data_IF_897415771015
#
_entry.id   IF_897415771015
#
_cell.length_a   1.000
_cell.length_b   1.000
_cell.length_c   1.000
_cell.angle_alpha   90.00
_cell.angle_beta   90.00
_cell.angle_gamma   90.00
#
_symmetry.space_group_name_H-M   'P 1'
#
loop_
_entity.id
_entity.type
_entity.pdbx_description
1 polymer ?
#
# COMPACT_ATOMS: atom_id res chain seq x y z
N UNK A 1 -66.00 2.87 42.76
CA UNK A 1 -65.09 2.29 40.91
C UNK A 1 -64.15 3.17 40.55
N UNK A 2 -62.95 3.74 41.52
CA UNK A 2 -61.75 3.94 41.06
C UNK A 2 -60.41 3.05 41.59
N UNK A 3 -60.64 2.02 41.34
CA UNK A 3 -59.52 1.59 42.31
C UNK A 3 -59.05 0.27 41.05
N UNK A 4 -59.74 -0.08 39.98
CA UNK A 4 -59.39 -1.21 39.08
C UNK A 4 -58.76 -0.74 37.91
N UNK A 5 -58.43 0.49 37.62
CA UNK A 5 -57.14 0.89 35.97
C UNK A 5 -55.76 1.14 36.42
N UNK A 6 -55.26 0.94 38.02
CA UNK A 6 -53.70 1.14 37.69
C UNK A 6 -53.04 0.22 38.52
N UNK A 7 -53.47 -1.53 37.77
CA UNK A 7 -52.90 -2.68 38.12
C UNK A 7 -52.47 -3.34 36.60
N UNK A 8 -52.46 -2.47 35.62
CA UNK A 8 -52.23 -2.90 33.85
C UNK A 8 -50.95 -2.51 33.81
N UNK A 9 -50.40 -1.50 34.61
CA UNK A 9 -49.01 -0.49 33.59
C UNK A 9 -47.55 -1.18 34.42
N UNK A 10 -47.82 -2.30 35.43
CA UNK A 10 -46.29 -2.91 36.24
C UNK A 10 -45.64 -3.91 35.62
N UNK A 11 -45.40 -4.33 34.40
CA UNK A 11 -45.55 -5.68 33.95
C UNK A 11 -44.28 -4.91 32.45
N UNK A 12 -44.39 -3.61 32.42
CA UNK A 12 -43.09 -3.98 30.76
C UNK A 12 -41.79 -2.96 31.95
N UNK A 13 -41.64 -2.25 32.40
CA UNK A 13 -40.17 -1.43 32.60
C UNK A 13 -39.70 -2.54 33.21
N UNK A 14 -38.78 -2.79 32.07
CA UNK A 14 -37.10 -3.78 32.78
C UNK A 14 -36.71 -3.58 33.74
N UNK A 15 -36.13 -4.10 34.81
CA UNK A 15 -35.08 -4.04 35.58
C UNK A 15 -33.64 -3.41 34.68
N UNK A 16 -33.35 -1.94 35.26
CA UNK A 16 -31.71 -1.88 35.32
C UNK A 16 -31.23 -2.21 36.46
N UNK A 17 -30.18 -2.90 36.04
CA UNK A 17 -29.10 -3.24 37.56
C UNK A 17 -28.05 -2.73 37.25
N UNK A 18 -27.54 -1.66 37.95
CA UNK A 18 -26.49 -1.17 38.48
C UNK A 18 -25.48 -1.81 39.24
N UNK A 19 -24.50 -2.53 38.55
CA UNK A 19 -23.56 -3.32 39.38
C UNK A 19 -22.22 -1.89 39.70
N UNK A 20 -22.16 -1.30 41.38
CA UNK A 20 -20.96 -1.40 41.62
C UNK A 20 -20.35 -1.78 41.79
N UNK A 21 -19.01 -1.77 41.32
CA UNK A 21 -17.81 -2.85 41.67
C UNK A 21 -16.65 -1.49 41.79
N UNK A 22 -16.60 -1.41 42.98
CA UNK A 22 -14.98 -0.48 42.85
C UNK A 22 -14.13 -1.00 42.75
N UNK A 23 -13.20 -0.02 41.65
CA UNK A 23 -11.94 -0.04 41.75
C UNK A 23 -11.49 1.16 42.02
N UNK A 24 -10.40 0.79 42.71
CA UNK A 24 -9.46 1.90 43.28
C UNK A 24 -8.80 2.27 42.29
N UNK A 25 -8.44 3.64 41.85
CA UNK A 25 -7.86 4.40 40.77
C UNK A 25 -6.51 5.17 41.42
N UNK A 26 -5.64 5.42 41.88
CA UNK A 26 -4.79 6.56 41.87
C UNK A 26 -4.85 7.19 40.58
N UNK A 27 -4.70 8.59 41.35
CA UNK A 27 -4.85 9.77 40.45
C UNK A 27 -3.27 9.87 40.22
N UNK A 28 -3.34 10.10 38.70
CA UNK A 28 -2.52 10.90 38.11
C UNK A 28 -2.37 10.28 36.50
N UNK A 29 -3.81 10.79 35.53
CA UNK A 29 -3.44 11.27 34.41
C UNK A 29 -5.40 11.71 33.65
N UNK A 30 -5.43 12.90 34.10
CA UNK A 30 -6.72 13.27 33.11
C UNK A 30 -7.04 13.00 31.74
N UNK A 31 -7.81 12.44 31.63
CA UNK A 31 -8.90 12.91 29.96
C UNK A 31 -9.73 11.60 30.12
N UNK A 32 -10.60 10.73 31.26
CA UNK A 32 -11.23 9.97 30.61
C UNK A 32 -12.61 10.83 30.75
N UNK A 33 -13.42 11.02 29.41
CA UNK A 33 -14.70 11.39 29.54
C UNK A 33 -15.61 9.88 29.98
N UNK A 34 -15.65 10.42 30.70
CA UNK A 34 -17.16 9.35 31.34
C UNK A 34 -18.42 9.04 30.26
N UNK A 35 -18.16 8.15 29.31
CA UNK A 35 -19.34 8.00 28.45
C UNK A 35 -20.22 6.83 28.84
N UNK A 36 -21.22 7.29 30.16
CA UNK A 36 -22.05 6.10 30.28
C UNK A 36 -22.28 4.96 28.77
N UNK A 37 -22.24 3.78 29.09
CA UNK A 37 -22.16 2.73 27.76
C UNK A 37 -23.33 1.74 28.39
N UNK A 38 -24.53 2.28 27.48
CA UNK A 38 -25.75 1.51 28.14
C UNK A 38 -25.97 0.52 26.96
N UNK A 39 -25.59 -0.77 27.78
CA UNK A 39 -25.65 -1.97 27.27
C UNK A 39 -27.53 -2.48 27.14
N UNK A 40 -28.05 -2.72 26.38
CA UNK A 40 -29.91 -2.89 25.73
C UNK A 40 -29.29 -4.11 25.69
N UNK A 41 -30.13 -4.98 26.56
CA UNK A 41 -30.32 -7.05 26.29
C UNK A 41 -31.34 -6.51 25.41
N UNK A 42 -31.64 -7.16 24.35
CA UNK A 42 -32.80 -7.92 23.45
C UNK A 42 -32.53 -9.27 23.49
N UNK A 43 -33.48 -10.35 24.21
CA UNK A 43 -33.59 -11.52 24.20
C UNK A 43 -32.53 -12.06 24.30
N UNK A 44 -31.91 -12.17 25.91
CA UNK A 44 -30.54 -12.74 26.38
C UNK A 44 -29.50 -12.95 25.51
N UNK A 45 -29.12 -12.07 24.75
CA UNK A 45 -28.08 -11.79 23.81
C UNK A 45 -27.41 -10.05 23.86
N UNK A 46 -26.28 -9.97 24.64
CA UNK A 46 -25.92 -8.67 24.30
C UNK A 46 -25.31 -7.91 23.11
N UNK A 47 -26.12 -7.54 22.27
CA UNK A 47 -25.73 -6.82 21.05
C UNK A 47 -25.11 -5.73 21.47
N UNK A 48 -23.50 -5.05 21.17
CA UNK A 48 -23.09 -4.24 21.45
C UNK A 48 -23.77 -3.18 20.52
N UNK A 49 -24.20 -2.19 20.62
CA UNK A 49 -24.72 -0.98 19.84
C UNK A 49 -23.49 -1.08 18.30
N UNK A 50 -24.45 -1.01 17.59
CA UNK A 50 -23.43 -1.26 16.09
C UNK A 50 -22.97 0.13 16.16
N UNK A 51 -21.40 0.53 16.08
CA UNK A 51 -20.72 1.67 16.25
C UNK A 51 -21.10 2.55 15.06
N UNK A 52 -22.01 3.28 14.93
CA UNK A 52 -22.97 4.26 13.41
C UNK A 52 -21.33 4.51 13.30
N UNK A 53 -20.70 4.78 11.88
CA UNK A 53 -20.06 5.50 11.19
C UNK A 53 -20.02 6.19 11.84
N UNK A 54 -19.10 6.75 12.39
CA UNK A 54 -19.00 8.37 12.85
C UNK A 54 -18.58 9.15 11.29
N UNK A 55 -19.62 10.23 11.14
CA UNK A 55 -18.99 10.92 10.29
C UNK A 55 -17.58 11.35 10.54
N UNK A 56 -16.74 11.03 9.77
CA UNK A 56 -15.28 11.71 10.12
C UNK A 56 -14.98 12.94 10.06
N UNK A 57 -16.41 13.96 9.70
CA UNK A 57 -16.60 15.27 9.55
C UNK A 57 -16.59 15.84 10.50
N UNK A 58 -16.46 16.82 11.46
CA UNK A 58 -17.14 17.45 12.45
C UNK A 58 -18.48 18.05 11.65
N UNK A 59 -19.62 18.13 12.07
CA UNK A 59 -20.70 19.41 12.12
C UNK A 59 -20.12 20.28 10.94
N UNK A 60 -19.99 20.76 10.00
CA UNK A 60 -19.94 21.92 9.48
C UNK A 60 -20.13 23.26 10.47
N UNK A 61 -21.27 23.60 11.14
CA UNK A 61 -21.09 24.68 12.07
C UNK A 61 -20.22 24.38 14.05
N UNK A 62 -20.09 23.10 14.03
CA UNK A 62 -18.99 23.21 14.62
C UNK A 62 -17.49 24.07 14.49
N UNK A 63 -17.20 25.08 14.89
CA UNK A 63 -15.62 25.76 14.33
C UNK A 63 -14.63 24.69 14.80
N UNK A 64 -13.47 24.31 13.15
CA UNK A 64 -12.18 23.91 13.55
C UNK A 64 -11.94 24.37 15.25
N UNK A 65 -11.41 23.75 16.03
CA UNK A 65 -10.30 23.92 17.13
C UNK A 65 -9.03 24.36 15.92
N UNK A 66 -9.27 25.79 16.28
CA UNK A 66 -7.42 26.49 15.67
C UNK A 66 -6.84 25.88 16.20
N UNK A 67 -5.68 25.12 15.40
CA UNK A 67 -4.41 24.93 16.56
C UNK A 67 -3.87 25.70 16.69
N UNK A 68 -4.04 27.06 17.71
CA UNK A 68 -3.74 28.02 17.96
C UNK A 68 -2.38 28.40 18.44
N UNK A 69 -1.55 27.57 18.40
CA UNK A 69 -0.04 27.58 18.83
C UNK A 69 0.93 26.76 18.05
N UNK A 70 1.25 26.49 17.02
CA UNK A 70 2.17 25.68 16.41
C UNK A 70 3.84 26.70 16.81
N UNK A 71 4.32 26.02 17.41
CA UNK A 71 5.39 26.21 18.26
C UNK A 71 6.37 27.37 17.81
N UNK A 72 6.40 27.71 16.44
CA UNK A 72 6.75 28.37 15.08
C UNK A 72 6.33 29.60 15.58
N UNK A 73 5.12 29.79 16.24
CA UNK A 73 4.43 31.49 16.11
C UNK A 73 5.13 31.79 17.81
N UNK A 74 5.90 31.33 17.99
CA UNK A 74 6.68 31.85 19.55
C UNK A 74 8.06 31.87 19.53
N UNK A 75 8.61 31.39 18.37
CA UNK A 75 10.26 31.44 17.88
C UNK A 75 11.00 32.18 17.55
N UNK A 76 12.13 32.67 18.07
CA UNK A 76 12.67 34.14 17.38
C UNK A 76 13.24 33.67 15.90
N UNK A 77 13.64 34.40 15.02
CA UNK A 77 14.09 33.91 13.97
C UNK A 77 15.79 33.42 13.85
N UNK A 78 16.31 33.63 15.35
CA UNK A 78 17.79 32.99 15.85
C UNK A 78 17.59 31.65 15.90
N UNK A 79 16.94 31.58 17.21
CA UNK A 79 16.55 30.25 17.14
C UNK A 79 15.34 29.14 16.29
N UNK A 80 14.91 30.12 15.31
CA UNK A 80 14.49 28.83 14.33
C UNK A 80 15.64 28.44 13.56
N UNK A 81 16.66 29.13 13.60
CA UNK A 81 17.95 29.14 12.28
C UNK A 81 18.65 27.86 13.25
N UNK A 82 18.31 28.16 14.46
CA UNK A 82 19.47 27.21 15.52
C UNK A 82 18.98 25.47 15.55
N UNK A 83 17.48 25.95 15.59
CA UNK A 83 16.38 24.32 15.84
C UNK A 83 16.97 23.93 14.10
N UNK A 84 16.71 24.09 12.96
CA UNK A 84 16.76 23.68 12.00
C UNK A 84 18.09 23.14 11.67
N UNK A 85 19.05 23.93 11.73
CA UNK A 85 20.93 23.11 12.35
C UNK A 85 20.85 21.98 12.92
N UNK A 86 19.98 21.86 13.99
CA UNK A 86 20.15 20.82 14.66
C UNK A 86 19.17 19.86 14.19
N UNK A 87 17.63 20.27 13.48
CA UNK A 87 17.49 19.16 13.02
C UNK A 87 18.19 18.39 11.54
N UNK A 88 18.73 19.22 10.87
CA UNK A 88 20.17 18.61 9.69
C UNK A 88 21.11 18.15 10.11
N UNK A 89 21.56 18.11 11.36
CA UNK A 89 22.57 17.49 11.69
C UNK A 89 22.53 16.16 12.45
N UNK A 90 20.88 15.95 12.70
CA UNK A 90 20.60 14.69 13.22
C UNK A 90 20.22 14.10 12.02
N UNK A 91 19.58 14.13 10.87
CA UNK A 91 19.56 13.72 9.90
C UNK A 91 20.56 13.82 8.67
N UNK A 92 21.38 14.14 8.78
CA UNK A 92 22.49 13.98 7.81
C UNK A 92 22.99 12.55 7.95
N UNK A 93 23.00 12.02 9.29
CA UNK A 93 23.91 10.97 9.25
C UNK A 93 22.66 9.52 8.54
N UNK A 94 21.52 9.88 8.24
CA UNK A 94 20.50 9.15 7.56
C UNK A 94 20.44 9.45 5.89
N UNK A 95 21.14 10.74 5.73
CA UNK A 95 21.24 11.04 4.14
C UNK A 95 21.65 9.83 3.26
N UNK A 96 21.19 10.21 2.10
CA UNK A 96 22.29 8.87 1.38
C UNK A 96 21.92 7.42 1.91
N UNK A 97 20.69 7.09 2.70
CA UNK A 97 20.54 5.77 3.21
C UNK A 97 21.50 4.93 3.93
N UNK A 98 22.38 5.44 4.54
CA UNK A 98 23.54 5.23 5.31
C UNK A 98 22.78 5.26 6.80
N UNK A 99 23.38 4.02 7.40
CA UNK A 99 22.82 3.93 9.16
C UNK A 99 23.76 4.12 9.67
N UNK A 100 23.89 5.40 10.67
CA UNK A 100 25.79 5.97 11.29
C UNK A 100 25.73 5.10 12.67
N UNK A 101 24.71 3.79 12.54
CA UNK A 101 25.18 2.32 13.54
C UNK A 101 25.75 1.31 13.17
N UNK A 102 26.75 1.11 13.39
CA UNK A 102 27.21 -0.18 13.01
C UNK A 102 26.49 -0.97 14.21
N UNK A 103 25.48 -1.77 13.86
CA UNK A 103 24.31 -2.51 14.48
C UNK A 103 24.93 -3.72 14.72
N UNK A 104 25.00 -4.75 15.28
CA UNK A 104 25.05 -5.55 16.23
C UNK A 104 24.29 -6.13 15.01
N UNK A 105 25.28 -7.16 13.94
CA UNK A 105 24.46 -7.73 12.71
C UNK A 105 23.83 -9.08 13.30
N UNK A 106 22.30 -9.60 13.20
CA UNK A 106 21.94 -10.95 13.80
C UNK A 106 23.00 -11.76 12.42
N UNK A 107 23.14 -13.00 12.61
CA UNK A 107 23.74 -14.48 11.93
C UNK A 107 22.59 -14.58 11.25
N UNK A 108 23.50 -14.55 9.73
CA UNK A 108 22.44 -14.27 8.75
C UNK A 108 21.89 -16.02 8.54
N UNK A 109 21.29 -15.87 8.04
CA UNK A 109 20.09 -17.11 8.35
C UNK A 109 20.57 -17.59 6.30
N UNK A 110 20.68 -18.79 5.95
CA UNK A 110 20.35 -18.98 4.43
C UNK A 110 19.02 -18.54 4.40
N UNK A 111 18.95 -18.95 3.05
CA UNK A 111 17.51 -18.79 2.12
C UNK A 111 17.32 -20.50 2.27
N UNK A 112 15.36 -20.67 2.60
CA UNK A 112 14.66 -21.61 3.03
C UNK A 112 13.37 -21.33 1.83
N UNK A 113 13.44 -22.35 0.92
CA UNK A 113 12.48 -22.54 0.07
C UNK A 113 11.28 -22.27 0.61
N UNK A 114 10.33 -21.09 0.06
CA UNK A 114 8.74 -20.52 0.51
C UNK A 114 9.29 -19.66 1.87
N UNK A 115 10.40 -19.09 2.20
CA UNK A 115 10.86 -17.95 3.07
C UNK A 115 10.42 -16.45 2.04
N UNK A 116 9.80 -16.01 3.19
CA UNK A 116 9.23 -14.38 2.92
C UNK A 116 9.56 -13.38 3.65
N UNK A 117 10.71 -12.81 3.22
CA UNK A 117 11.53 -11.45 3.52
C UNK A 117 11.06 -10.38 3.20
N UNK A 118 11.24 -9.34 4.01
CA UNK A 118 10.65 -8.14 3.71
C UNK A 118 10.61 -7.38 2.92
N UNK A 119 9.29 -6.60 2.15
CA UNK A 119 9.13 -5.78 1.30
C UNK A 119 9.65 -4.40 1.17
N UNK A 120 9.66 -3.17 0.60
CA UNK A 120 9.97 -1.47 0.78
C UNK A 120 8.65 -1.28 0.13
N UNK A 121 9.06 0.35 0.70
CA UNK A 121 8.17 1.14 0.38
C UNK A 121 8.72 2.00 -0.79
N UNK A 122 7.82 2.46 -1.80
CA UNK A 122 8.27 3.32 -2.60
C UNK A 122 7.83 4.20 -2.94
N UNK A 123 8.10 5.28 -3.90
CA UNK A 123 7.22 6.50 -4.87
C UNK A 123 7.70 6.81 -5.87
N UNK A 124 6.55 6.05 -6.79
CA UNK A 124 6.15 6.40 -8.00
C UNK A 124 6.64 7.88 -8.63
N UNK A 125 7.28 7.33 -9.57
CA UNK A 125 8.14 8.66 -9.93
C UNK A 125 6.98 8.59 -11.55
N UNK A 126 6.59 8.28 -12.37
CA UNK A 126 6.43 8.13 -13.50
C UNK A 126 6.16 6.72 -14.63
N UNK A 127 6.36 6.80 -15.81
CA UNK A 127 6.15 5.86 -16.94
C UNK A 127 7.01 6.41 -17.61
N UNK A 128 8.32 5.00 -18.15
CA UNK A 128 8.97 5.58 -19.23
C UNK A 128 9.32 4.19 -19.80
N UNK A 129 8.60 4.46 -21.46
CA UNK A 129 9.58 3.59 -22.34
C UNK A 129 10.73 2.84 -22.38
N UNK A 130 10.94 1.72 -22.61
CA UNK A 130 12.37 0.72 -22.72
C UNK A 130 12.14 0.01 -23.71
N UNK A 131 13.37 -0.53 -24.37
CA UNK A 131 13.33 -1.40 -25.88
C UNK A 131 14.07 -2.72 -25.37
N UNK A 132 13.40 -3.73 -25.95
CA UNK A 132 14.30 -5.32 -25.35
C UNK A 132 15.23 -4.91 -26.80
N UNK A 133 16.04 -5.91 -26.99
CA UNK A 133 16.90 -5.96 -27.51
C UNK A 133 16.49 -6.94 -28.99
N UNK A 134 14.90 -7.18 -28.70
CA UNK A 134 14.56 -7.78 -30.25
C UNK A 134 13.40 -6.40 -30.99
N UNK A 135 14.09 -5.38 -30.08
CA UNK A 135 13.06 -3.81 -30.54
C UNK A 135 11.54 -3.97 -30.46
N UNK A 136 11.42 -4.32 -29.38
CA UNK A 136 9.87 -4.43 -29.07
C UNK A 136 10.35 -3.47 -27.83
N UNK A 137 8.62 -2.68 -27.84
CA UNK A 137 8.55 -1.67 -27.04
C UNK A 137 8.03 -2.19 -25.57
N UNK A 138 8.62 -1.86 -24.92
CA UNK A 138 8.34 -1.94 -23.37
C UNK A 138 7.74 -0.34 -23.12
N UNK A 139 7.10 -0.95 -21.69
CA UNK A 139 6.48 0.70 -20.66
C UNK A 139 6.69 -0.06 -19.38
N UNK A 140 7.53 0.88 -18.55
CA UNK A 140 7.99 0.83 -17.35
C UNK A 140 7.60 1.69 -16.53
N UNK A 141 7.24 1.53 -15.35
CA UNK A 141 6.54 2.27 -13.87
C UNK A 141 8.19 2.88 -13.34
N UNK A 142 8.44 3.82 -13.12
CA UNK A 142 9.78 4.19 -12.44
C UNK A 142 9.64 4.08 -10.33
N UNK A 143 9.61 3.17 -9.99
CA UNK A 143 10.00 3.42 -8.80
C UNK A 143 10.51 3.54 -7.79
N UNK A 144 10.64 4.95 -6.68
CA UNK A 144 12.10 5.24 -6.15
C UNK A 144 11.89 4.93 -4.65
N UNK A 145 13.03 4.26 -3.88
CA UNK A 145 12.91 4.30 -2.58
C UNK A 145 13.85 5.09 -1.91
N UNK A 146 13.04 5.56 -0.66
CA UNK A 146 13.40 6.86 -0.50
C UNK A 146 13.65 6.35 0.99
N UNK A 147 14.36 6.25 1.94
CA UNK A 147 15.19 6.55 2.84
C UNK A 147 14.21 5.69 4.24
N UNK A 148 14.70 4.26 3.32
CA UNK A 148 13.27 2.92 3.64
C UNK A 148 14.43 2.50 4.95
N UNK A 149 14.08 2.20 5.93
CA UNK A 149 14.50 1.54 7.10
C UNK A 149 13.50 0.50 8.26
N UNK A 150 14.16 -0.36 8.54
CA UNK A 150 13.69 -1.33 9.43
C UNK A 150 13.14 -0.20 10.91
N UNK A 151 11.99 0.08 11.35
CA UNK A 151 11.75 0.65 12.83
C UNK A 151 11.43 -0.35 13.79
N UNK A 152 10.80 -1.46 13.62
CA UNK A 152 10.47 -2.61 14.23
C UNK A 152 10.41 -4.14 14.24
N UNK A 153 10.37 -4.94 14.65
CA UNK A 153 10.33 -6.17 14.96
C UNK A 153 9.32 -6.53 15.90
N UNK A 154 8.50 -7.30 15.41
CA UNK A 154 7.26 -7.70 15.99
C UNK A 154 7.30 -9.40 16.16
N UNK A 155 7.69 -10.15 17.34
CA UNK A 155 7.23 -11.87 16.92
C UNK A 155 5.77 -11.60 16.96
N UNK A 156 5.43 -13.03 15.98
CA UNK A 156 4.03 -14.02 15.74
C UNK A 156 3.26 -13.80 17.23
N UNK A 157 4.22 -14.02 18.63
CA UNK A 157 3.09 -14.14 19.65
C UNK A 157 2.71 -13.32 20.52
N UNK A 158 3.16 -11.85 20.27
CA UNK A 158 3.22 -10.20 20.97
C UNK A 158 2.75 -9.77 19.35
N UNK A 159 1.97 -10.17 18.19
CA UNK A 159 1.15 -10.13 17.51
C UNK A 159 -0.07 -10.43 17.23
N UNK A 160 0.18 -11.55 17.67
CA UNK A 160 -1.28 -12.14 17.59
C UNK A 160 -2.24 -11.40 19.23
N UNK A 161 -1.61 -11.59 19.82
CA UNK A 161 -2.97 -10.30 21.18
C UNK A 161 -3.58 -9.26 20.61
N UNK A 162 -2.30 -8.50 19.33
CA UNK A 162 -3.37 -7.42 18.67
C UNK A 162 -3.76 -7.35 17.77
N UNK A 163 -3.95 -8.32 17.25
CA UNK A 163 -4.69 -8.96 16.08
C UNK A 163 -6.15 -8.97 16.32
N UNK A 164 -6.79 -7.88 15.32
CA UNK A 164 -8.45 -7.91 15.49
C UNK A 164 -9.00 -9.87 14.97
N UNK A 165 -9.67 -10.05 15.65
CA UNK A 165 -10.69 -11.59 15.44
C UNK A 165 -10.46 -11.84 14.14
N UNK A 166 -10.75 -11.08 12.85
CA UNK A 166 -10.91 -11.26 11.35
C UNK A 166 -9.28 -12.16 10.98
N UNK A 167 -8.16 -11.66 11.72
CA UNK A 167 -7.13 -12.04 11.53
C UNK A 167 -6.38 -14.01 11.74
N UNK A 168 -7.56 -13.96 12.70
CA UNK A 168 -7.10 -15.55 13.04
C UNK A 168 -6.69 -16.63 12.09
N UNK A 169 -8.09 -16.34 11.04
CA UNK A 169 -7.75 -17.47 10.31
C UNK A 169 -7.42 -17.03 8.92
N UNK A 170 -6.25 -15.84 8.96
CA UNK A 170 -5.16 -15.39 8.25
C UNK A 170 -4.07 -16.25 7.37
N UNK A 171 -4.04 -16.00 5.84
CA UNK A 171 -2.96 -17.29 5.63
C UNK A 171 -1.22 -16.73 6.01
N UNK A 172 -1.18 -15.57 6.66
CA UNK A 172 -0.40 -15.29 7.17
C UNK A 172 -0.23 -15.35 9.03
N UNK A 173 -0.96 -15.73 9.49
CA UNK A 173 -1.14 -15.92 10.99
C UNK A 173 -0.24 -16.60 11.82
N UNK A 174 1.21 -17.32 11.20
CA UNK A 174 1.97 -18.01 12.02
C UNK A 174 3.64 -16.91 11.92
N UNK A 175 3.51 -16.22 10.82
CA UNK A 175 4.86 -15.28 10.69
C UNK A 175 4.44 -13.87 11.53
N UNK A 176 6.23 -13.28 11.78
CA UNK A 176 6.25 -12.47 12.47
C UNK A 176 6.57 -11.13 11.43
N UNK A 177 6.50 -10.05 12.22
CA UNK A 177 6.08 -8.82 11.46
C UNK A 177 7.47 -7.97 11.35
N UNK A 178 7.23 -7.17 10.32
CA UNK A 178 8.62 -6.27 9.90
C UNK A 178 8.09 -4.70 9.83
N UNK A 179 8.48 -4.34 10.35
CA UNK A 179 7.59 -2.23 10.54
C UNK A 179 8.81 -2.23 9.78
N UNK A 180 8.37 -1.32 8.63
CA UNK A 180 9.29 -0.68 7.53
C UNK A 180 8.72 1.03 7.51
N UNK A 181 9.65 2.04 7.81
CA UNK A 181 8.89 3.35 7.16
C UNK A 181 9.87 3.71 6.25
N UNK A 182 9.43 4.59 5.61
CA UNK A 182 10.02 5.78 4.00
C UNK A 182 10.16 7.18 4.43
N UNK A 183 10.70 7.90 3.59
CA UNK A 183 10.83 9.64 3.96
C UNK A 183 11.00 9.79 5.33
N UNK A 184 11.89 10.63 5.75
CA UNK A 184 12.76 11.19 6.65
C UNK A 184 11.23 12.67 6.43
N UNK A 185 10.79 12.85 7.73
CA UNK A 185 9.73 13.75 8.41
C UNK A 185 9.84 14.67 9.20
N UNK A 186 9.84 15.90 9.41
CA UNK A 186 9.83 16.23 10.52
C UNK A 186 9.08 16.36 11.79
N UNK A 187 9.78 15.93 13.32
CA UNK A 187 9.18 15.84 14.16
C UNK A 187 8.11 16.31 14.56
N UNK A 188 7.83 17.87 14.36
CA UNK A 188 7.00 18.75 14.46
C UNK A 188 5.77 18.45 14.05
N UNK A 189 6.10 17.93 13.00
CA UNK A 189 4.54 17.50 12.67
C UNK A 189 3.27 16.44 13.07
N UNK A 190 4.37 15.65 14.00
CA UNK A 190 3.80 13.94 15.09
C UNK A 190 3.59 14.20 16.26
N UNK A 191 2.71 13.22 16.79
CA UNK A 191 2.01 13.52 18.30
C UNK A 191 3.41 12.89 19.08
N UNK A 192 3.45 12.99 20.21
CA UNK A 192 4.61 12.58 21.07
C UNK A 192 4.79 10.71 20.71
N UNK A 193 3.25 10.06 20.84
CA UNK A 193 3.06 8.86 20.96
C UNK A 193 3.69 8.08 19.35
N UNK A 194 3.83 9.01 18.15
CA UNK A 194 4.09 8.67 17.36
C UNK A 194 5.28 8.46 16.93
N UNK A 195 6.09 9.72 17.72
CA UNK A 195 7.77 9.85 17.63
C UNK A 195 8.37 8.88 18.66
N UNK A 196 7.59 7.81 19.86
CA UNK A 196 8.25 7.50 20.70
C UNK A 196 8.66 5.80 20.09
N UNK A 197 7.43 6.02 18.40
CA UNK A 197 8.05 4.35 17.70
C UNK A 197 9.34 4.30 17.18
N UNK A 198 10.15 5.26 17.07
CA UNK A 198 11.28 5.36 16.22
C UNK A 198 12.65 5.70 17.14
N UNK A 199 12.44 5.74 18.44
CA UNK A 199 13.49 5.81 19.47
C UNK A 199 14.23 4.55 19.67
N UNK A 200 13.61 3.58 20.00
CA UNK A 200 14.07 2.17 20.19
C UNK A 200 15.35 1.83 18.61
N UNK A 201 15.06 2.59 17.47
CA UNK A 201 15.71 2.13 16.44
C UNK A 201 16.87 3.53 16.17
N UNK A 202 16.66 3.94 16.98
CA UNK A 202 17.00 5.62 16.48
C UNK A 202 17.31 6.35 15.25
N UNK A 203 15.85 5.79 15.38
CA UNK A 203 15.62 6.97 13.63
C UNK A 203 14.61 8.00 13.52
N UNK A 204 14.78 9.32 12.56
CA UNK A 204 14.08 9.76 12.38
C UNK A 204 12.82 9.62 12.26
N UNK A 205 11.40 10.30 12.78
CA UNK A 205 10.33 9.83 12.33
C UNK A 205 10.01 10.08 10.31
N UNK A 206 9.81 8.65 10.22
CA UNK A 206 9.02 8.36 8.62
C UNK A 206 7.71 8.90 8.46
N UNK A 207 7.47 9.63 7.05
CA UNK A 207 6.23 9.60 6.65
C UNK A 207 5.33 8.38 6.56
N UNK A 208 5.86 7.39 6.27
CA UNK A 208 4.80 6.37 5.66
C UNK A 208 5.70 5.37 6.17
N UNK A 209 4.50 4.57 7.09
CA UNK A 209 5.04 3.50 7.70
C UNK A 209 3.94 1.96 7.23
N UNK A 210 4.84 0.69 7.04
CA UNK A 210 3.91 -0.81 6.65
C UNK A 210 4.56 -1.49 7.83
N UNK A 211 3.60 -2.13 7.55
CA UNK A 211 4.11 -3.56 8.08
C UNK A 211 4.32 -4.84 6.82
N UNK A 212 5.30 -5.89 6.89
CA UNK A 212 5.38 -6.89 6.00
C UNK A 212 5.55 -8.34 7.19
N UNK A 213 5.30 -9.20 6.53
CA UNK A 213 4.89 -10.55 7.32
C UNK A 213 5.85 -10.97 6.49
N UNK A 214 7.01 -11.57 7.29
CA UNK A 214 8.08 -12.50 6.92
C UNK A 214 8.11 -13.89 7.81
N UNK A 215 8.94 -14.43 7.14
CA UNK A 215 9.71 -15.81 7.94
C UNK A 215 10.40 -15.50 9.08
N UNK A 216 10.58 -16.07 10.14
CA UNK A 216 11.59 -15.96 11.12
C UNK A 216 12.37 -15.70 11.13
N UNK A 217 13.63 -16.48 9.71
CA UNK A 217 14.43 -16.57 9.55
C UNK A 217 14.68 -15.50 8.66
N UNK A 218 14.21 -14.49 7.90
CA UNK A 218 13.94 -13.14 7.38
C UNK A 218 14.16 -11.80 8.55
N UNK A 219 14.27 -12.08 9.84
CA UNK A 219 14.50 -11.28 10.66
C UNK A 219 15.82 -10.05 10.48
N UNK A 220 15.27 -8.53 10.50
CA UNK A 220 16.32 -7.54 10.46
C UNK A 220 15.94 -7.47 11.46
N UNK A 221 17.41 -6.57 12.03
CA UNK A 221 17.52 -5.70 13.19
C UNK A 221 16.89 -4.03 13.01
N UNK A 222 16.32 -3.61 13.88
CA UNK A 222 15.37 -2.58 13.66
C UNK A 222 17.08 -1.16 13.50
N UNK A 223 16.99 -0.44 12.89
CA UNK A 223 17.96 0.45 12.01
C UNK A 223 18.16 -0.05 10.54
N UNK A 224 18.30 -0.91 10.35
CA UNK A 224 19.06 -1.38 9.25
C UNK A 224 18.59 -0.93 7.55
N UNK A 225 18.67 -0.23 6.77
CA UNK A 225 18.63 0.19 5.51
C UNK A 225 18.32 -0.33 4.81
N UNK A 226 17.18 -0.51 3.75
CA UNK A 226 16.63 -1.02 2.56
C UNK A 226 16.93 -0.53 1.30
N UNK A 227 18.04 -1.10 0.83
CA UNK A 227 18.09 -0.21 -0.55
C UNK A 227 17.27 -0.88 -1.95
N UNK A 228 17.64 -0.28 -3.15
CA UNK A 228 16.86 -0.83 -4.52
C UNK A 228 17.76 -2.29 -4.73
N UNK A 229 18.76 -2.37 -4.49
CA UNK A 229 18.80 -3.70 -4.83
C UNK A 229 18.92 -5.08 -3.50
N UNK A 230 17.67 -4.56 -2.86
CA UNK A 230 17.55 -5.60 -2.28
C UNK A 230 16.59 -6.73 -3.31
N UNK A 231 16.09 -5.79 -4.29
CA UNK A 231 15.57 -7.02 -5.46
C UNK A 231 16.81 -6.80 -6.10
N UNK A 232 16.83 -8.05 -7.35
CA UNK A 232 17.41 -8.30 -8.17
C UNK A 232 16.93 -8.00 -9.56
N UNK A 233 17.53 -7.76 -10.85
CA UNK A 233 17.14 -7.65 -12.14
C UNK A 233 16.53 -9.42 -12.56
N UNK A 234 15.56 -9.05 -13.05
CA UNK A 234 14.61 -10.08 -13.65
C UNK A 234 13.68 -10.86 -13.15
N UNK A 235 13.92 -10.54 -11.54
CA UNK A 235 12.63 -11.37 -10.78
C UNK A 235 11.24 -10.40 -10.80
N UNK A 236 10.20 -11.11 -10.13
CA UNK A 236 8.96 -10.85 -10.35
C UNK A 236 8.56 -9.86 -8.63
N UNK A 237 8.06 -8.88 -8.61
CA UNK A 237 7.56 -8.46 -7.52
C UNK A 237 6.34 -8.23 -7.71
N UNK A 238 5.48 -8.33 -6.08
CA UNK A 238 3.98 -8.03 -6.28
C UNK A 238 3.97 -6.35 -5.51
N UNK A 239 3.24 -5.66 -6.30
CA UNK A 239 3.09 -4.14 -6.20
C UNK A 239 1.68 -3.38 -5.38
N UNK A 240 1.46 -2.91 -4.50
CA UNK A 240 0.07 -2.80 -4.47
C UNK A 240 0.43 -0.84 -3.36
N UNK A 241 -0.83 -0.26 -3.54
CA UNK A 241 -1.09 0.98 -3.31
C UNK A 241 -2.53 1.45 -3.33
N UNK A 242 -2.48 2.68 -2.88
CA UNK A 242 -4.12 3.31 -3.45
C UNK A 242 -4.10 3.96 -4.64
N UNK A 243 -5.33 3.37 -5.21
CA UNK A 243 -5.51 3.72 -6.67
C UNK A 243 -6.24 5.07 -6.66
N UNK A 244 -6.07 5.91 -7.58
CA UNK A 244 -6.56 7.12 -7.74
C UNK A 244 -7.82 7.32 -7.43
N UNK A 245 -8.28 8.07 -7.05
CA UNK A 245 -9.70 8.52 -6.58
C UNK A 245 -10.39 9.37 -7.47
N UNK A 246 -11.28 9.17 -7.78
CA UNK A 246 -12.43 9.37 -9.06
C UNK A 246 -13.46 9.87 -8.52
N UNK A 247 -13.88 10.27 -6.37
CA UNK A 247 -14.84 10.38 -6.24
C UNK A 247 -16.36 9.68 -6.81
N UNK A 248 -17.37 10.50 -6.63
CA UNK A 248 -18.62 9.79 -6.65
C UNK A 248 -19.13 9.71 -8.23
N UNK A 249 -18.89 8.30 -8.81
CA UNK A 249 -18.86 7.78 -10.23
C UNK A 249 -20.49 7.12 -10.55
N UNK A 250 -20.79 7.36 -12.03
CA UNK A 250 -21.73 6.37 -12.48
C UNK A 250 -21.59 5.01 -12.57
N UNK A 251 -22.49 4.13 -13.12
CA UNK A 251 -22.58 3.04 -13.27
C UNK A 251 -21.66 2.55 -14.41
N UNK A 252 -21.94 3.71 -15.65
CA UNK A 252 -21.04 3.20 -16.87
C UNK A 252 -19.70 3.35 -16.65
N UNK A 253 -19.25 4.29 -15.63
CA UNK A 253 -17.54 4.86 -15.49
C UNK A 253 -17.20 3.67 -14.38
N UNK A 254 -18.28 3.09 -13.22
CA UNK A 254 -17.67 2.51 -12.53
C UNK A 254 -17.66 1.05 -12.02
N UNK A 255 -18.54 0.58 -13.38
CA UNK A 255 -18.62 -0.50 -13.27
C UNK A 255 -18.86 -1.19 -15.33
N UNK A 256 -18.52 -0.24 -15.91
CA UNK A 256 -18.26 -0.54 -17.48
C UNK A 256 -19.79 -1.27 -17.69
N UNK A 257 -20.73 -0.55 -17.23
CA UNK A 257 -22.19 -1.01 -18.03
C UNK A 257 -22.47 -0.21 -19.06
N UNK A 258 -23.11 -0.82 -20.57
CA UNK A 258 -22.99 -0.19 -21.50
C UNK A 258 -24.31 1.09 -21.66
N UNK A 259 -24.58 1.23 -20.53
CA UNK A 259 -25.80 1.85 -20.75
C UNK A 259 -27.10 2.10 -21.29
N UNK A 260 -27.91 3.16 -22.11
CA UNK A 260 -28.62 3.05 -22.87
C UNK A 260 -28.72 3.26 -24.65
N UNK A 261 -29.45 2.86 -25.48
CA UNK A 261 -29.38 3.98 -26.98
C UNK A 261 -29.12 5.21 -26.52
N UNK A 262 -28.68 5.89 -27.70
CA UNK A 262 -28.98 7.67 -28.15
C UNK A 262 -29.82 7.88 -28.68
N UNK A 263 -30.06 7.21 -29.88
CA UNK A 263 -31.45 7.61 -30.56
C UNK A 263 -32.72 6.51 -30.47
N UNK A 264 -33.57 6.50 -31.25
CA UNK A 264 -35.16 5.84 -30.97
C UNK A 264 -35.71 6.39 -29.92
N UNK A 265 -36.09 6.84 -29.27
CA UNK A 265 -36.78 7.20 -28.51
C UNK A 265 -36.57 6.85 -26.99
N UNK A 266 -35.32 7.11 -26.79
CA UNK A 266 -34.81 6.79 -25.38
C UNK A 266 -34.83 8.27 -24.56
N UNK A 267 -36.14 8.16 -23.62
CA UNK A 267 -36.11 9.36 -23.36
C UNK A 267 -34.51 9.35 -21.50
N UNK A 268 -33.67 10.58 -21.26
CA UNK A 268 -33.61 10.87 -19.95
C UNK A 268 -32.55 9.22 -19.39
N UNK A 269 -32.43 8.14 -19.97
CA UNK A 269 -32.08 6.74 -19.85
C UNK A 269 -30.43 6.82 -19.99
N UNK A 270 -30.12 7.44 -20.95
CA UNK A 270 -28.83 7.35 -21.75
C UNK A 270 -27.55 6.14 -20.55
N UNK A 271 -27.55 7.29 -19.46
CA UNK A 271 -26.57 6.64 -18.69
C UNK A 271 -27.11 5.77 -17.49
N UNK A 272 -28.38 5.47 -17.23
CA UNK A 272 -29.05 4.72 -16.03
C UNK A 272 -28.68 3.43 -16.01
N UNK A 273 -28.73 2.66 -14.69
CA UNK A 273 -28.01 1.09 -14.62
C UNK A 273 -29.17 0.44 -15.13
N UNK A 274 -30.45 0.62 -15.53
CA UNK A 274 -31.51 -0.74 -15.87
C UNK A 274 -31.83 -1.70 -14.55
N UNK A 275 -33.17 -1.95 -14.70
CA UNK A 275 -33.18 -2.82 -13.65
C UNK A 275 -32.49 -3.64 -12.85
N UNK A 276 -32.58 -3.42 -11.71
CA UNK A 276 -31.44 -4.00 -10.04
C UNK A 276 -31.84 -4.64 -10.16
N UNK A 277 -32.88 -5.22 -9.95
CA UNK A 277 -33.45 -6.45 -9.26
C UNK A 277 -34.02 -7.41 -9.64
N UNK A 278 -33.82 -8.60 -9.83
CA UNK A 278 -34.65 -9.83 -10.65
C UNK A 278 -35.98 -10.59 -9.63
N UNK A 279 -37.12 -9.84 -10.30
CA UNK A 279 -38.56 -10.61 -10.23
C UNK A 279 -39.31 -10.08 -9.21
N UNK A 280 -40.11 -10.85 -8.53
CA UNK A 280 -41.39 -10.04 -7.57
C UNK A 280 -40.88 -10.95 -6.85
N UNK A 281 -39.99 -12.13 -6.54
CA UNK A 281 -39.96 -13.21 -5.14
C UNK A 281 -38.83 -12.53 -4.62
N UNK A 282 -37.57 -11.48 -4.69
CA UNK A 282 -36.89 -10.90 -4.07
C UNK A 282 -37.26 -9.85 -4.08
N UNK A 283 -37.52 -9.39 -2.21
CA UNK A 283 -37.83 -8.43 -1.68
C UNK A 283 -36.69 -7.05 -1.47
N UNK A 284 -35.91 -6.61 -2.64
CA UNK A 284 -34.79 -6.04 -2.85
C UNK A 284 -33.70 -6.78 -3.54
N UNK A 285 -32.84 -5.29 -3.70
CA UNK A 285 -31.49 -6.03 -4.49
C UNK A 285 -30.98 -6.51 -3.30
N UNK A 286 -30.10 -7.47 -4.10
CA UNK A 286 -29.18 -8.49 -3.50
C UNK A 286 -27.74 -7.30 -2.98
N UNK A 287 -27.69 -8.30 -1.59
CA UNK A 287 -26.30 -7.35 -1.25
C UNK A 287 -25.09 -7.45 -2.01
N UNK A 288 -24.25 -6.78 -2.47
CA UNK A 288 -23.24 -6.25 -3.40
C UNK A 288 -23.71 -6.09 -4.98
N UNK A 289 -24.71 -5.44 -5.13
CA UNK A 289 -25.17 -5.35 -6.06
C UNK A 289 -24.59 -3.53 -6.86
N UNK A 290 -24.23 -3.82 -7.75
CA UNK A 290 -23.59 -3.11 -8.95
C UNK A 290 -24.09 -1.62 -8.80
N UNK A 291 -23.53 -0.53 -8.07
CA UNK A 291 -24.21 0.79 -8.32
C UNK A 291 -23.43 1.68 -8.18
N UNK A 292 -23.74 3.17 -8.72
CA UNK A 292 -23.00 4.40 -8.57
C UNK A 292 -22.49 4.54 -7.09
N UNK A 293 -21.63 5.35 -6.96
CA UNK A 293 -20.78 5.40 -5.99
C UNK A 293 -19.47 5.93 -6.39
N UNK A 294 -18.57 5.70 -4.75
CA UNK A 294 -17.41 6.03 -4.97
C UNK A 294 -16.58 5.20 -5.44
N UNK A 295 -15.48 5.74 -6.62
CA UNK A 295 -14.97 4.91 -7.17
C UNK A 295 -13.32 5.18 -7.23
N UNK A 296 -12.57 4.35 -6.94
CA UNK A 296 -11.29 4.82 -6.54
C UNK A 296 -10.89 4.83 -4.85
N UNK A 297 -9.68 5.54 -4.43
CA UNK A 297 -9.14 5.71 -3.34
C UNK A 297 -8.81 4.20 -2.33
N UNK A 298 -8.88 2.86 -3.22
CA UNK A 298 -9.09 1.60 -2.62
C UNK A 298 -7.48 1.25 -2.44
N UNK A 299 -6.99 -0.02 -1.85
CA UNK A 299 -5.91 -0.51 -1.80
C UNK A 299 -6.24 -2.07 -3.30
N UNK A 300 -5.00 -1.76 -4.13
CA UNK A 300 -4.85 -2.71 -5.11
C UNK A 300 -3.80 -3.39 -5.23
N UNK A 301 -3.54 -4.54 -5.52
CA UNK A 301 -2.31 -4.94 -5.75
C UNK A 301 -2.15 -5.59 -7.17
N UNK A 302 -1.06 -4.97 -7.46
CA UNK A 302 -0.51 -6.13 -9.36
C UNK A 302 0.19 -6.88 -8.95
N UNK A 303 0.32 -7.86 -9.48
CA UNK A 303 0.90 -9.64 -9.20
C UNK A 303 2.06 -9.41 -10.39
N UNK A 304 3.03 -10.34 -10.49
CA UNK A 304 3.75 -10.91 -10.80
C UNK A 304 4.52 -9.73 -12.02
N UNK A 305 5.10 -8.84 -11.71
CA UNK A 305 5.49 -7.38 -12.53
C UNK A 305 7.25 -8.05 -12.63
N UNK A 306 7.59 -7.91 -13.83
CA UNK A 306 8.90 -8.10 -13.70
C UNK A 306 9.56 -6.85 -13.57
N UNK A 307 11.38 -6.71 -12.97
CA UNK A 307 12.00 -5.86 -12.57
C UNK A 307 12.77 -6.11 -13.80
N UNK A 308 13.05 -5.04 -15.38
CA UNK A 308 13.56 -4.51 -15.87
C UNK A 308 14.90 -3.84 -15.44
N UNK A 309 15.17 -3.17 -14.73
CA UNK A 309 16.33 -2.16 -14.46
C UNK A 309 16.71 -1.68 -13.16
N UNK A 310 17.70 -1.85 -12.49
CA UNK A 310 17.84 -1.30 -11.27
C UNK A 310 18.89 -0.27 -11.52
N UNK A 311 18.88 1.05 -10.62
CA UNK A 311 19.55 1.80 -10.12
C UNK A 311 20.12 2.30 -8.87
N UNK A 312 21.54 1.98 -8.72
CA UNK A 312 21.94 2.02 -7.38
C UNK A 312 22.19 3.11 -6.57
N UNK A 313 22.90 4.51 -7.24
CA UNK A 313 22.83 5.46 -7.25
C UNK A 313 21.55 6.53 -6.72
N UNK A 314 20.91 6.39 -7.13
CA UNK A 314 19.35 7.25 -7.06
C UNK A 314 18.46 6.33 -6.34
N UNK A 315 18.48 4.52 -5.96
CA UNK A 315 17.64 3.66 -5.63
C UNK A 315 16.39 3.62 -6.32
N UNK A 316 16.25 3.94 -7.44
CA UNK A 316 15.46 3.47 -8.74
C UNK A 316 15.30 2.27 -9.09
N UNK A 317 13.85 1.73 -9.13
CA UNK A 317 13.66 0.77 -9.77
C UNK A 317 12.49 0.63 -10.69
N UNK A 318 13.00 0.03 -12.08
CA UNK A 318 11.98 -0.09 -13.25
C UNK A 318 11.06 -1.40 -13.46
N UNK A 319 9.81 -1.24 -12.76
CA UNK A 319 8.83 -2.37 -13.03
C UNK A 319 8.02 -2.51 -14.07
N UNK A 320 7.70 -3.58 -14.45
CA UNK A 320 6.99 -3.57 -15.90
C UNK A 320 5.38 -3.61 -15.82
N UNK A 321 5.27 -2.59 -16.97
CA UNK A 321 3.43 -1.99 -17.11
C UNK A 321 3.72 -0.93 -16.70
N UNK A 322 2.68 -0.01 -17.29
CA UNK A 322 2.35 1.70 -16.37
C UNK A 322 1.25 1.45 -15.52
N UNK A 323 0.80 0.24 -15.13
CA UNK A 323 -0.61 0.15 -14.29
C UNK A 323 -0.87 0.23 -13.04
N UNK A 324 0.93 0.21 -12.43
CA UNK A 324 1.22 0.55 -10.88
C UNK A 324 0.21 1.49 -10.59
N UNK A 325 -0.89 1.10 -9.43
CA UNK A 325 -1.60 1.72 -8.43
C UNK A 325 -1.51 3.21 -7.79
N UNK A 326 -1.96 3.96 -8.30
CA UNK A 326 -2.00 5.49 -7.75
C UNK A 326 -1.14 6.50 -8.64
N UNK A 327 -1.64 7.78 -8.57
CA UNK A 327 -1.06 8.86 -9.33
C UNK A 327 0.34 9.12 -8.81
N UNK A 328 1.11 9.86 -9.84
CA UNK A 328 2.84 10.31 -9.64
C UNK A 328 2.78 10.72 -8.69
N UNK A 329 3.60 10.67 -8.08
CA UNK A 329 4.41 10.60 -6.73
C UNK A 329 3.59 10.04 -5.28
N UNK A 330 2.68 9.09 -5.85
CA UNK A 330 2.34 8.47 -4.68
C UNK A 330 2.90 7.16 -3.87
N UNK A 331 2.43 6.67 -3.00
CA UNK A 331 3.21 5.95 -1.77
C UNK A 331 2.65 4.52 -2.69
N UNK A 332 3.87 3.65 -2.78
CA UNK A 332 3.73 2.28 -3.34
C UNK A 332 4.26 0.99 -2.43
N UNK A 333 4.12 0.32 -2.29
CA UNK A 333 4.85 -0.92 -1.81
C UNK A 333 4.99 -2.10 -2.57
N UNK A 334 6.42 -2.47 -1.96
CA UNK A 334 6.58 -3.61 -3.34
C UNK A 334 7.37 -4.97 -1.82
N UNK A 335 6.94 -6.19 -2.80
CA UNK A 335 7.10 -7.01 -1.51
C UNK A 335 7.43 -8.31 -2.88
N UNK A 336 8.68 -9.48 -2.54
CA UNK A 336 8.33 -10.53 -3.52
C UNK A 336 6.24 -11.02 -3.78
N UNK A 337 6.95 -11.59 -5.02
CA UNK A 337 5.47 -11.83 -5.67
C UNK A 337 5.38 -13.14 -4.92
N UNK A 338 3.37 -12.90 -4.76
CA UNK A 338 2.79 -14.72 -4.46
C UNK A 338 2.30 -15.48 -5.33
N UNK A 339 2.90 -15.58 -6.68
CA UNK A 339 2.67 -16.51 -7.62
C UNK A 339 3.62 -17.28 -7.57
N UNK A 340 2.66 -19.42 -7.38
CA UNK A 340 3.69 -19.87 -7.43
C UNK A 340 4.72 -20.49 -8.26
N UNK A 341 4.41 -19.82 -9.80
CA UNK A 341 5.54 -20.12 -11.05
C UNK A 341 6.46 -19.16 -10.94
N UNK A 342 6.50 -18.12 -10.07
CA UNK A 342 7.07 -17.05 -10.02
C UNK A 342 8.51 -16.80 -8.94
N UNK A 343 7.96 -17.88 -7.83
CA UNK A 343 8.89 -17.89 -7.00
C UNK A 343 10.34 -17.92 -6.78
N UNK A 344 11.25 -18.00 -5.86
CA UNK A 344 12.73 -17.95 -6.38
C UNK A 344 12.94 -19.76 -6.01
N UNK A 345 13.58 -20.34 -6.35
CA UNK A 345 14.12 -21.40 -6.11
C UNK A 345 15.67 -20.91 -5.11
N UNK A 346 15.83 -21.81 -4.50
CA UNK A 346 17.40 -21.91 -3.64
C UNK A 346 18.56 -21.54 -3.98
N UNK A 347 18.89 -21.97 -6.21
CA UNK A 347 19.85 -21.19 -6.38
C UNK A 347 19.22 -19.85 -7.18
N UNK A 348 18.40 -19.76 -7.59
CA UNK A 348 18.00 -18.45 -7.86
C UNK A 348 16.91 -17.30 -7.20
N UNK A 349 16.97 -16.91 -5.86
CA UNK A 349 17.03 -16.24 -4.67
C UNK A 349 17.86 -14.72 -5.38
N UNK A 350 17.21 -13.00 -4.57
CA UNK A 350 17.86 -12.35 -4.25
C UNK A 350 18.75 -12.82 -2.86
N UNK A 351 19.21 -11.45 -2.60
CA UNK A 351 19.85 -11.42 -1.24
C UNK A 351 18.91 -11.27 -0.21
N UNK A 352 19.29 -11.99 1.10
CA UNK A 352 18.30 -12.79 2.07
C UNK A 352 19.29 -12.20 3.12
N UNK A 353 18.73 -12.04 4.28
CA UNK A 353 17.83 -11.37 4.50
C UNK A 353 16.99 -9.68 3.23
N UNK A 354 18.31 -9.25 3.55
CA UNK A 354 18.63 -8.15 2.38
C UNK A 354 20.07 -7.75 1.56
N UNK A 355 19.88 -6.97 1.10
CA UNK A 355 21.31 -6.50 0.73
C UNK A 355 22.38 -5.34 1.63
N UNK A 356 23.58 -5.93 1.85
CA UNK A 356 24.49 -4.48 2.59
C UNK A 356 25.25 -4.59 2.06
N UNK A 357 25.17 -3.44 1.21
CA UNK A 357 26.90 -2.34 0.75
C UNK A 357 28.32 -2.62 1.66
N UNK A 358 27.98 -2.67 3.03
CA UNK A 358 29.61 -2.52 4.14
C UNK A 358 29.98 -3.90 3.13
N UNK A 359 29.44 -5.29 3.06
CA UNK A 359 30.02 -6.00 3.08
C UNK A 359 30.46 -7.28 1.48
N UNK A 360 30.23 -5.72 0.34
CA UNK A 360 30.26 -6.62 -0.70
C UNK A 360 31.39 -5.65 -1.13
N UNK A 361 32.55 -6.16 -1.48
CA UNK A 361 34.30 -6.13 -2.19
C UNK A 361 33.86 -5.01 -2.75
N UNK A 362 32.92 -5.74 -3.89
CA UNK A 362 32.89 -4.69 -5.47
C UNK A 362 31.81 -4.01 -5.01
N UNK A 363 31.77 -2.59 -5.68
CA UNK A 363 30.48 -1.63 -5.60
C UNK A 363 29.94 -2.22 -7.15
N UNK A 364 28.99 -2.38 -6.88
CA UNK A 364 27.55 -2.33 -8.04
C UNK A 364 27.55 -1.36 -9.00
N UNK A 365 27.14 -1.85 -10.39
CA UNK A 365 27.54 -0.80 -11.42
C UNK A 365 26.55 0.22 -11.38
N UNK A 366 26.29 1.62 -11.28
CA UNK A 366 25.67 2.79 -11.76
C UNK A 366 23.99 1.76 -11.71
N UNK A 367 23.93 1.06 -13.01
CA UNK A 367 22.71 0.93 -13.56
C UNK A 367 22.99 -1.00 -13.77
N UNK A 368 22.15 -1.69 -13.41
CA UNK A 368 21.97 -2.75 -13.55
C UNK A 368 20.90 -3.05 -14.46
N UNK A 369 21.02 -3.81 -15.82
CA UNK A 369 20.27 -3.87 -16.95
C UNK A 369 19.54 -5.54 -16.86
N UNK A 370 18.15 -5.60 -17.15
CA UNK A 370 18.00 -7.26 -17.75
C UNK A 370 18.35 -7.76 -18.78
N UNK A 371 18.92 -9.18 -18.63
CA UNK A 371 19.35 -9.56 -20.11
C UNK A 371 18.94 -9.34 -21.03
N UNK A 372 17.63 -9.21 -21.42
CA UNK A 372 17.02 -9.17 -22.60
C UNK A 372 16.61 -7.69 -22.66
N UNK A 373 17.07 -6.89 -22.08
CA UNK A 373 16.68 -5.37 -21.89
C UNK A 373 17.60 -4.63 -22.90
N UNK A 374 17.80 -4.09 -23.86
CA UNK A 374 19.01 -2.79 -24.46
C UNK A 374 19.40 -1.73 -23.36
N UNK A 375 20.54 -1.60 -23.03
CA UNK A 375 20.73 -0.89 -22.15
C UNK A 375 21.11 1.04 -23.45
N UNK A 376 20.92 1.84 -22.80
CA UNK A 376 21.09 3.15 -23.56
C UNK A 376 22.49 3.67 -23.76
N UNK A 377 23.37 2.76 -23.33
CA UNK A 377 24.83 3.09 -23.90
C UNK A 377 25.61 2.51 -24.68
N UNK A 378 24.60 1.30 -25.04
CA UNK A 378 25.14 0.98 -26.55
C UNK A 378 24.80 1.11 -28.00
N UNK A 379 25.59 0.24 -28.93
CA UNK A 379 25.14 1.57 -30.01
C UNK A 379 23.41 1.03 -30.72
N UNK A 380 23.33 1.84 -31.29
CA UNK A 380 21.62 1.05 -32.01
C UNK A 380 21.75 -0.26 -32.93
N UNK A 381 20.95 -0.46 -31.96
CA UNK A 381 20.48 -2.27 -32.77
C UNK A 381 20.17 -2.19 -34.43
N UNK A 382 20.91 -3.18 -34.79
CA UNK A 382 20.47 -3.32 -36.30
C UNK A 382 20.31 -4.89 -36.42
N UNK A 383 19.61 -4.93 -37.13
CA UNK A 383 18.57 -6.38 -37.52
C UNK A 383 19.07 -6.76 -39.30
N UNK A 384 20.16 -7.38 -39.41
CA UNK A 384 20.66 -8.48 -40.05
C UNK A 384 19.32 -8.76 -40.62
N UNK A 385 18.56 -8.62 -41.71
CA UNK A 385 17.62 -9.04 -42.09
C UNK A 385 17.93 -10.38 -42.93
N UNK A 386 17.94 -11.18 -42.93
CA UNK A 386 18.42 -12.68 -43.23
C UNK A 386 17.53 -12.92 -44.77
N UNK A 387 18.46 -12.99 -45.76
CA UNK A 387 17.55 -13.25 -47.40
C UNK A 387 16.41 -13.80 -47.20
N UNK A 388 16.46 -14.92 -46.72
CA UNK A 388 14.67 -15.27 -45.94
C UNK A 388 13.88 -14.93 -45.57
N UNK A 389 14.00 -14.22 -44.67
CA UNK A 389 12.67 -13.01 -44.35
C UNK A 389 12.99 -11.76 -45.50
N UNK A 390 13.96 -11.35 -46.11
CA UNK A 390 13.56 -10.34 -47.29
C UNK A 390 12.56 -11.23 -48.04
N UNK A 391 13.28 -12.66 -48.62
CA UNK A 391 11.77 -12.84 -49.55
C UNK A 391 10.49 -13.16 -48.74
N UNK A 392 10.64 -13.36 -47.86
CA UNK A 392 8.73 -13.49 -46.99
C UNK A 392 8.29 -12.77 -47.06
N UNK A 393 8.86 -11.52 -46.26
CA UNK A 393 8.10 -10.68 -46.33
C UNK A 393 7.71 -9.60 -47.82
N UNK A 394 8.61 -10.02 -48.73
CA UNK A 394 8.17 -9.74 -50.16
C UNK A 394 6.91 -10.00 -50.52
N UNK A 395 6.92 -11.76 -50.01
CA UNK A 395 5.95 -12.81 -51.10
C UNK A 395 4.68 -12.29 -49.82
N UNK A 396 4.51 -11.60 -48.92
CA UNK A 396 3.74 -11.30 -47.34
C UNK A 396 2.85 -10.41 -48.15
N UNK A 397 3.73 -9.27 -48.63
CA UNK A 397 3.53 -8.04 -49.20
C UNK A 397 2.53 -7.71 -50.24
N UNK A 398 3.26 -8.88 -51.53
CA UNK A 398 2.72 -9.14 -52.59
C UNK A 398 1.02 -9.92 -52.74
N UNK A 399 0.86 -10.93 -51.29
CA UNK A 399 -0.02 -11.36 -51.27
C UNK A 399 -1.19 -10.10 -50.68
N UNK A 400 -0.68 -9.46 -49.53
CA UNK A 400 -1.36 -8.64 -49.17
C UNK A 400 -1.78 -7.16 -50.18
N UNK A 401 -1.25 -6.43 -51.61
CA UNK A 401 -1.38 -6.18 -52.48
C UNK A 401 -2.40 -6.78 -53.36
N UNK A 402 -2.47 -7.91 -53.68
CA UNK A 402 -3.36 -8.74 -54.36
C UNK A 402 -4.92 -9.03 -53.55
N UNK A 403 -4.86 -8.50 -52.00
CA UNK A 403 -5.94 -9.43 -51.35
C UNK A 403 -6.83 -8.27 -51.51
N UNK A 404 -5.95 -6.89 -51.75
CA UNK A 404 -6.36 -5.65 -51.51
C UNK A 404 -6.81 -5.24 -53.14
N UNK A 405 -6.42 -5.21 -53.97
CA UNK A 405 -6.68 -5.28 -55.00
C UNK A 405 -8.38 -6.29 -55.37
N UNK A 406 -8.15 -7.20 -55.19
CA UNK A 406 -9.09 -7.76 -55.49
C UNK A 406 -10.77 -7.90 -54.57
N UNK A 407 -10.38 -6.57 -53.64
CA UNK A 407 -11.74 -6.54 -52.43
C UNK A 407 -12.16 -4.95 -53.08
N UNK A 408 -11.31 -4.37 -53.68
CA UNK A 408 -11.81 -3.05 -54.71
C UNK A 408 -12.81 -3.26 -56.37
N UNK A 409 -12.39 -4.53 -56.69
CA UNK A 409 -13.39 -5.43 -57.64
C UNK A 409 -14.14 -5.67 -57.19
#
# INVERSE_FOLDING_TARGET
MFRSLMQTCSQNFGRTFINQSSIDINLNNSRIVNSVLTISVRNGRYSAPTTKRRKTYPYHWLGRAEKNSTLKNYLTKENKKFLDDIDHSKQEPFQNNKSPLKIEQLEKCEYEEGSMRCGVIAKKIGVQPMWTKDGQRLLTSVLQIVDNHVVSYIKNEDFVRTRRPFYKNHRFKNMDVLVVGAENASHLNYPLSYLGLFQKANLPPKKKLTRFFITPNAKLTPGTPLLANHFCVGHYVDVWGKTIDHGFQGVMKRWNFKGQLKHHGVTKAHRRPGTIARGRKLMGPVKGTKMAGHMGSERRTLKGLKIWRINTKYNVIWVHGPAVPGATNSWVYIHDTSLQEKKYNKDNHPPFPTYYEEESEEKLPENIYDKDLHPFDEPSLLFEETEEERKAALAALRMTKKAKIAKIR
#
